data_IF_629019670923
#
_entry.id   IF_629019670923
#
_cell.length_a   1.000
_cell.length_b   1.000
_cell.length_c   1.000
_cell.angle_alpha   90.00
_cell.angle_beta   90.00
_cell.angle_gamma   90.00
#
_symmetry.space_group_name_H-M   'P 1'
#
loop_
_entity.id
_entity.type
_entity.pdbx_description
1 polymer ?
#
# COMPACT_ATOMS: atom_id res chain seq x y z
N UNK A 1 -4.76 -13.41 13.79
CA UNK A 1 -4.62 -11.94 13.62
C UNK A 1 -3.41 -11.29 13.62
N UNK A 2 -2.37 -10.77 12.38
CA UNK A 2 -1.03 -10.54 12.77
C UNK A 2 -0.79 -9.23 13.25
N UNK A 3 -0.41 -8.96 14.80
CA UNK A 3 0.27 -7.83 15.44
C UNK A 3 1.31 -6.78 14.16
N UNK A 4 1.00 -5.35 15.02
CA UNK A 4 1.89 -4.58 14.40
C UNK A 4 3.57 -4.89 14.07
N UNK A 5 4.05 -5.72 15.30
CA UNK A 5 5.81 -6.15 14.80
C UNK A 5 5.64 -7.55 14.07
N UNK A 6 4.61 -8.29 13.56
CA UNK A 6 4.86 -9.54 13.47
C UNK A 6 5.74 -9.72 11.55
N UNK A 7 6.10 -8.85 11.29
CA UNK A 7 6.60 -8.69 10.19
C UNK A 7 7.96 -8.44 10.46
N UNK A 8 8.70 -8.01 11.59
CA UNK A 8 9.96 -7.75 12.07
C UNK A 8 10.65 -9.38 11.85
N UNK A 9 10.21 -10.29 12.37
CA UNK A 9 10.58 -11.85 12.19
C UNK A 9 10.11 -12.61 11.29
N UNK A 10 8.98 -12.26 10.43
CA UNK A 10 7.96 -13.31 9.29
C UNK A 10 8.23 -12.55 8.29
N UNK A 11 8.46 -13.52 7.16
CA UNK A 11 8.26 -12.77 5.93
C UNK A 11 6.92 -12.38 5.42
N UNK A 12 6.73 -11.24 5.22
CA UNK A 12 5.72 -10.59 4.19
C UNK A 12 5.16 -12.01 2.96
N UNK A 13 3.82 -12.34 2.98
CA UNK A 13 3.91 -12.91 1.39
C UNK A 13 4.28 -11.69 0.74
N UNK A 14 3.76 -12.19 -0.75
CA UNK A 14 4.27 -11.45 -1.96
C UNK A 14 3.44 -10.14 -2.13
N UNK A 15 2.05 -10.63 -2.16
CA UNK A 15 0.80 -9.61 -2.02
C UNK A 15 1.13 -8.56 -0.96
N UNK A 16 1.37 -9.01 0.58
CA UNK A 16 1.71 -7.85 1.42
C UNK A 16 2.71 -6.66 1.29
N UNK A 17 3.69 -7.63 0.70
CA UNK A 17 5.13 -6.88 0.25
C UNK A 17 4.39 -6.19 -1.11
N UNK A 18 3.99 -6.17 -1.89
CA UNK A 18 3.41 -5.36 -3.09
C UNK A 18 2.38 -4.13 -2.49
N UNK A 19 1.68 -4.35 -1.65
CA UNK A 19 0.34 -3.90 -1.09
C UNK A 19 1.29 -2.38 -0.29
N UNK A 20 2.87 -2.80 0.40
CA UNK A 20 3.24 -1.71 1.21
C UNK A 20 4.36 -1.34 0.30
N UNK A 21 5.00 -1.71 -0.68
CA UNK A 21 5.40 -0.96 -1.94
C UNK A 21 4.66 0.09 -2.17
N UNK A 22 3.37 -0.27 -2.81
CA UNK A 22 2.30 0.34 -3.78
C UNK A 22 1.98 1.60 -2.47
N UNK A 23 1.80 1.46 -0.91
CA UNK A 23 1.39 2.69 -0.47
C UNK A 23 2.66 3.52 -0.34
N UNK A 24 3.44 3.04 -0.07
CA UNK A 24 4.81 3.94 0.34
C UNK A 24 5.11 4.77 -0.73
N UNK A 25 5.23 4.10 -1.90
CA UNK A 25 5.40 4.63 -3.44
C UNK A 25 4.27 5.97 -3.85
N UNK A 26 2.95 5.82 -3.16
CA UNK A 26 1.87 7.05 -2.97
C UNK A 26 2.22 7.85 -2.66
N UNK A 27 2.67 7.63 -1.12
CA UNK A 27 2.94 8.50 -0.31
C UNK A 27 3.92 9.49 -0.43
N UNK A 28 5.04 8.77 -1.28
CA UNK A 28 6.29 9.36 -1.61
C UNK A 28 5.95 10.53 -2.65
N UNK A 29 5.57 10.23 -4.17
CA UNK A 29 4.87 11.02 -4.75
C UNK A 29 3.91 12.02 -4.68
N UNK A 30 2.83 11.67 -3.45
CA UNK A 30 1.94 12.55 -3.19
C UNK A 30 2.86 13.62 -2.08
N UNK A 31 4.10 13.42 -1.80
CA UNK A 31 4.81 14.58 -0.61
C UNK A 31 5.22 15.26 -2.01
N UNK A 32 5.85 14.88 -2.94
CA UNK A 32 6.46 16.12 -3.78
C UNK A 32 5.65 17.21 -4.75
N UNK A 33 4.70 16.80 -4.72
CA UNK A 33 2.95 17.69 -5.31
C UNK A 33 3.16 17.42 -7.10
N UNK A 34 4.16 15.98 -7.62
CA UNK A 34 3.95 16.26 -8.79
C UNK A 34 2.67 15.78 -9.34
N UNK A 35 2.31 16.85 -10.06
CA UNK A 35 1.01 16.93 -10.82
C UNK A 35 1.21 16.02 -12.12
N UNK A 36 2.46 15.71 -12.67
CA UNK A 36 2.81 14.50 -13.75
C UNK A 36 3.18 12.83 -13.44
N UNK A 37 3.31 12.73 -12.27
CA UNK A 37 3.80 11.18 -11.32
C UNK A 37 2.44 10.31 -12.03
N UNK A 38 2.92 9.16 -11.71
CA UNK A 38 1.67 8.09 -11.81
C UNK A 38 0.23 8.35 -10.58
N UNK A 39 0.77 8.55 -10.38
CA UNK A 39 -0.29 9.16 -8.81
C UNK A 39 -0.36 10.30 -8.83
N UNK A 40 -0.96 11.31 -9.59
CA UNK A 40 -1.10 12.77 -9.80
C UNK A 40 -1.82 12.62 -8.51
N UNK A 41 -2.17 14.30 -8.28
CA UNK A 41 -2.83 14.34 -7.20
C UNK A 41 -4.47 14.94 -7.91
N UNK A 42 -5.24 13.57 -7.52
CA UNK A 42 -6.54 14.03 -8.25
C UNK A 42 -7.17 12.66 -6.77
N UNK A 43 -8.09 13.24 -6.51
CA UNK A 43 -8.85 12.05 -4.97
C UNK A 43 -9.09 10.48 -6.34
N UNK A 44 -9.52 10.74 -7.24
CA UNK A 44 -9.85 9.77 -7.94
C UNK A 44 -8.35 8.17 -7.98
N UNK A 45 -7.62 8.98 -8.15
CA UNK A 45 -5.79 8.45 -8.08
C UNK A 45 -6.00 7.73 -7.17
N UNK A 46 -5.98 8.29 -5.77
CA UNK A 46 -5.83 8.15 -4.66
C UNK A 46 -7.03 6.57 -4.28
N UNK A 47 -7.99 6.96 -4.77
CA UNK A 47 -9.36 6.02 -4.46
C UNK A 47 -8.86 4.89 -5.39
N UNK A 48 -8.00 4.79 -6.71
CA UNK A 48 -7.57 3.62 -7.46
C UNK A 48 -6.22 3.03 -6.39
N UNK A 49 -5.17 3.88 -5.74
CA UNK A 49 -4.51 2.93 -5.17
C UNK A 49 -5.15 2.26 -3.72
N UNK A 50 -5.94 3.09 -3.60
CA UNK A 50 -6.53 2.26 -2.03
C UNK A 50 -7.39 1.24 -2.54
N UNK A 51 -8.37 1.18 -3.14
CA UNK A 51 -8.80 -0.24 -4.06
C UNK A 51 -7.65 -1.36 -4.52
N UNK A 52 -6.76 -1.13 -4.98
CA UNK A 52 -5.49 -2.03 -5.03
C UNK A 52 -5.15 -2.30 -3.80
N UNK A 53 -4.59 -1.18 -3.19
CA UNK A 53 -3.79 -1.92 -1.60
C UNK A 53 -4.82 -2.73 -1.38
N UNK A 54 -6.09 -2.88 -1.01
CA UNK A 54 -7.34 -3.17 -0.25
C UNK A 54 -7.02 -4.79 -0.99
N UNK A 55 -6.75 -5.05 -1.93
CA UNK A 55 -7.52 -6.27 -2.87
C UNK A 55 -6.27 -7.04 -2.48
N UNK A 56 -4.61 -6.56 -2.59
CA UNK A 56 -3.69 -6.95 -2.25
C UNK A 56 -3.75 -7.68 -0.71
N UNK A 57 -4.11 -6.67 0.48
CA UNK A 57 -4.13 -7.48 1.56
C UNK A 57 -5.12 -8.28 1.76
N UNK A 58 -6.12 -8.57 0.96
CA UNK A 58 -7.14 -9.26 1.08
C UNK A 58 -6.64 -10.90 1.04
N UNK A 59 -5.46 -10.78 -0.03
CA UNK A 59 -4.99 -11.97 -0.38
C UNK A 59 -4.32 -12.80 1.08
N UNK A 60 -3.97 -11.44 2.02
CA UNK A 60 -3.53 -12.10 3.41
C UNK A 60 -4.38 -11.94 5.03
N UNK A 61 -5.52 -12.17 4.97
CA UNK A 61 -6.66 -11.85 5.79
C UNK A 61 -6.18 -11.82 6.90
N UNK A 62 -5.43 -12.61 7.65
CA UNK A 62 -4.78 -12.02 9.05
C UNK A 62 -4.01 -10.95 9.19
N UNK A 63 -3.56 -9.77 8.38
CA UNK A 63 -2.83 -8.71 8.81
C UNK A 63 -3.72 -7.68 9.35
N UNK A 64 -3.52 -7.28 10.28
CA UNK A 64 -3.80 -5.55 10.63
C UNK A 64 -2.77 -4.49 10.59
N UNK A 65 -3.13 -3.57 9.69
CA UNK A 65 -2.30 -2.57 9.73
C UNK A 65 -2.60 -1.49 10.57
#
# INVERSE_FOLDING_TARGET
KKGPDYYQTNEMTDSTRQAVIILATFFYESRDGSTAGFFADSPEAARQVWETVKLLLQGDREVIL
#
